data_IF_842132603509
#
_entry.id   IF_842132603509
#
_cell.length_a   1.000
_cell.length_b   1.000
_cell.length_c   1.000
_cell.angle_alpha   90.00
_cell.angle_beta   90.00
_cell.angle_gamma   90.00
#
_symmetry.space_group_name_H-M   'P 1'
#
loop_
_entity.id
_entity.type
_entity.pdbx_description
1 polymer ?
#
# COMPACT_ATOMS: atom_id res chain seq x y z
N UNK A 1 14.13 0.17 -36.87
CA UNK A 1 14.98 -0.03 -36.16
C UNK A 1 14.53 0.89 -34.33
N UNK A 2 13.41 0.77 -34.25
CA UNK A 2 13.12 1.29 -33.14
C UNK A 2 12.00 0.77 -32.47
N UNK A 3 12.83 -0.55 -31.99
CA UNK A 3 11.41 -1.38 -31.10
C UNK A 3 11.95 -2.29 -29.63
N UNK A 4 13.68 -1.06 -29.54
CA UNK A 4 14.04 -1.64 -27.84
C UNK A 4 13.96 -0.71 -27.29
N UNK A 5 13.88 0.72 -27.08
CA UNK A 5 13.48 1.87 -26.89
C UNK A 5 12.20 1.94 -25.64
N UNK A 6 11.46 1.48 -26.27
CA UNK A 6 10.05 1.50 -25.79
C UNK A 6 10.50 0.75 -24.12
N UNK A 7 11.03 -0.28 -24.15
CA UNK A 7 11.05 -1.28 -23.11
C UNK A 7 11.89 -0.73 -22.03
N UNK A 8 13.27 -0.13 -22.77
CA UNK A 8 13.71 0.21 -21.56
C UNK A 8 13.75 2.08 -20.68
N UNK A 9 12.41 2.67 -21.50
CA UNK A 9 12.02 3.74 -20.79
C UNK A 9 10.58 3.32 -19.94
N UNK A 10 10.02 2.13 -20.33
CA UNK A 10 9.27 1.86 -19.59
C UNK A 10 9.76 1.21 -18.38
N UNK A 11 10.93 0.39 -18.24
CA UNK A 11 11.89 -0.31 -17.13
C UNK A 11 12.52 1.01 -16.22
N UNK A 12 12.85 1.98 -17.04
CA UNK A 12 13.40 3.12 -16.62
C UNK A 12 12.63 4.02 -15.66
N UNK A 13 11.30 4.26 -16.19
CA UNK A 13 10.24 4.81 -15.00
C UNK A 13 9.39 3.81 -14.45
N UNK A 14 9.76 2.39 -14.75
CA UNK A 14 9.45 2.10 -13.19
C UNK A 14 10.22 1.55 -12.40
N UNK A 15 11.41 2.25 -12.46
CA UNK A 15 12.05 1.81 -11.01
C UNK A 15 12.34 3.75 -11.12
N UNK A 16 11.93 4.59 -11.24
CA UNK A 16 11.42 5.37 -10.38
C UNK A 16 10.23 5.78 -10.09
N UNK A 17 8.96 5.05 -9.99
CA UNK A 17 8.22 4.72 -9.56
C UNK A 17 8.33 3.39 -7.95
N UNK A 18 9.18 3.05 -8.48
CA UNK A 18 9.25 2.02 -7.11
C UNK A 18 10.51 2.52 -6.07
N UNK A 19 11.27 3.34 -6.50
CA UNK A 19 11.93 4.22 -5.50
C UNK A 19 11.43 5.15 -4.57
N UNK A 20 10.61 6.07 -5.45
CA UNK A 20 9.37 6.83 -4.83
C UNK A 20 8.44 6.34 -4.07
N UNK A 21 8.31 5.15 -4.74
CA UNK A 21 7.14 4.37 -3.49
C UNK A 21 7.53 3.68 -2.61
N UNK A 22 9.24 3.17 -2.30
CA UNK A 22 9.48 3.09 -1.44
C UNK A 22 9.93 3.75 -0.17
N UNK A 23 10.01 5.42 -0.34
CA UNK A 23 10.40 6.17 0.54
C UNK A 23 9.21 6.58 0.72
N UNK A 24 7.89 6.72 0.37
CA UNK A 24 6.63 7.09 0.83
C UNK A 24 6.20 6.11 1.68
N UNK A 25 6.34 4.47 1.37
CA UNK A 25 6.14 3.79 2.62
C UNK A 25 6.65 3.45 3.82
N UNK A 26 8.53 4.20 3.55
CA UNK A 26 9.25 4.31 4.65
C UNK A 26 8.30 5.64 5.56
N UNK A 27 7.87 6.55 5.07
CA UNK A 27 7.52 7.85 5.58
C UNK A 27 6.38 7.30 6.57
N UNK A 28 5.20 6.83 5.56
CA UNK A 28 4.39 6.89 6.04
C UNK A 28 3.99 5.86 7.32
N UNK A 29 5.26 4.81 7.36
CA UNK A 29 5.32 3.74 8.39
C UNK A 29 6.00 4.67 9.68
N UNK A 30 6.84 5.75 9.96
CA UNK A 30 6.91 6.29 10.54
C UNK A 30 6.21 7.15 11.34
N UNK A 31 5.28 7.88 9.95
CA UNK A 31 3.94 8.51 10.01
C UNK A 31 2.83 8.25 11.25
N UNK A 32 2.80 6.86 10.38
CA UNK A 32 1.80 6.19 11.26
C UNK A 32 2.09 5.64 12.88
N UNK A 33 3.61 5.52 13.23
CA UNK A 33 4.06 5.23 14.62
C UNK A 33 3.86 6.86 15.17
N UNK A 34 3.85 8.06 15.03
CA UNK A 34 4.35 9.00 15.11
C UNK A 34 2.92 10.00 15.63
N UNK A 35 1.91 9.33 14.73
CA UNK A 35 0.23 9.95 14.72
C UNK A 35 -0.14 9.03 15.22
N UNK A 36 0.39 8.03 16.00
CA UNK A 36 -0.25 7.21 17.16
C UNK A 36 -0.18 8.36 18.69
N UNK A 37 0.24 9.67 18.88
CA UNK A 37 -0.20 10.18 20.11
C UNK A 37 -1.10 9.68 20.89
N UNK A 38 -1.11 8.35 21.98
CA UNK A 38 -2.00 8.44 22.77
C UNK A 38 -2.06 9.18 23.97
N UNK A 39 -3.14 10.16 23.86
CA UNK A 39 -4.41 9.79 25.19
C UNK A 39 -5.34 10.63 24.64
N UNK A 40 -6.55 9.51 24.43
CA UNK A 40 -7.67 9.53 25.19
C UNK A 40 -8.42 7.96 24.37
N UNK A 41 -9.23 7.67 24.89
CA UNK A 41 -10.25 6.61 24.82
C UNK A 41 -9.80 5.11 24.41
N UNK A 42 -9.82 4.36 25.63
CA UNK A 42 -10.33 3.16 25.45
C UNK A 42 -10.87 2.38 24.35
N UNK A 43 -10.25 1.85 23.31
CA UNK A 43 -10.62 0.48 22.52
C UNK A 43 -9.77 -0.32 22.93
N UNK A 44 -10.09 -1.29 23.06
CA UNK A 44 -9.40 -3.08 22.85
C UNK A 44 -8.21 -2.86 21.89
N UNK A 45 -7.19 -3.06 22.66
CA UNK A 45 -6.21 -3.61 22.18
C UNK A 45 -6.08 -4.23 20.95
N UNK A 46 -5.78 -3.78 19.80
CA UNK A 46 -5.88 -4.85 18.37
C UNK A 46 -4.87 -5.75 18.51
N UNK A 47 -4.51 -6.75 18.99
CA UNK A 47 -3.43 -8.20 19.20
C UNK A 47 -3.06 -7.98 17.59
N UNK A 48 -1.77 -8.36 17.64
CA UNK A 48 -1.15 -9.09 16.05
C UNK A 48 -2.07 -9.87 15.05
N UNK A 49 -3.06 -10.74 16.05
CA UNK A 49 -3.89 -11.92 15.00
C UNK A 49 -5.29 -10.76 14.31
N UNK A 50 -5.72 -9.77 15.47
CA UNK A 50 -6.27 -8.48 14.59
C UNK A 50 -5.80 -7.77 13.43
N UNK A 51 -4.49 -7.88 13.43
CA UNK A 51 -4.05 -6.83 12.17
C UNK A 51 -3.54 -8.01 11.04
N UNK A 52 -3.13 -9.10 11.01
CA UNK A 52 -3.39 -10.47 10.41
C UNK A 52 -4.30 -10.68 9.56
N UNK A 53 -5.72 -10.47 10.17
CA UNK A 53 -6.88 -10.88 10.06
C UNK A 53 -7.21 -9.91 9.03
N UNK A 54 -7.25 -8.94 9.49
CA UNK A 54 -7.35 -7.23 9.05
C UNK A 54 -6.78 -7.50 7.40
N UNK A 55 -5.26 -7.40 7.20
CA UNK A 55 -4.29 -7.53 6.20
C UNK A 55 -4.68 -8.36 5.18
N UNK A 56 -4.89 -9.76 5.97
CA UNK A 56 -5.66 -10.65 4.89
C UNK A 56 -6.76 -10.52 4.40
N UNK A 57 -7.99 -9.88 5.10
CA UNK A 57 -9.24 -9.88 4.89
C UNK A 57 -8.95 -8.35 3.88
N UNK A 58 -7.96 -7.17 3.95
CA UNK A 58 -7.63 -6.18 2.63
C UNK A 58 -7.50 -6.88 1.58
N UNK A 59 -6.21 -7.15 1.54
CA UNK A 59 -5.38 -8.25 0.47
C UNK A 59 -6.99 -9.17 -0.67
N UNK A 60 -7.41 -9.68 0.13
CA UNK A 60 -8.51 -10.79 0.40
C UNK A 60 -9.69 -9.59 -1.02
N UNK A 61 -9.94 -8.59 -0.48
CA UNK A 61 -10.67 -7.24 -1.18
C UNK A 61 -10.14 -6.52 -1.59
N UNK A 62 -8.76 -6.12 -1.82
CA UNK A 62 -7.91 -5.61 -3.06
C UNK A 62 -8.05 -6.62 -4.15
N UNK A 63 -8.09 -7.83 -4.70
CA UNK A 63 -8.41 -8.35 -5.42
C UNK A 63 -9.61 -8.70 -5.95
N UNK A 64 -10.99 -8.06 -5.36
CA UNK A 64 -12.13 -7.93 -5.69
C UNK A 64 -13.11 -6.24 -6.61
N UNK A 65 -12.23 -5.93 -6.78
CA UNK A 65 -12.67 -4.40 -7.08
C UNK A 65 -11.97 -3.64 -8.25
N UNK A 66 -12.69 -4.64 -9.16
CA UNK A 66 -12.39 -4.34 -10.47
C UNK A 66 -13.50 -4.63 -11.32
N UNK A 67 -14.46 -3.76 -11.35
CA UNK A 67 -15.57 -3.71 -12.22
C UNK A 67 -16.99 -3.92 -11.91
N UNK A 68 -18.62 -3.55 -12.74
CA UNK A 68 -19.00 -2.05 -11.99
C UNK A 68 -20.46 -2.52 -11.89
N UNK A 69 -21.27 -1.87 -10.98
CA UNK A 69 -22.90 -1.69 -11.26
C UNK A 69 -23.39 -1.98 -12.55
N UNK A 70 -24.12 -2.22 -13.16
CA UNK A 70 -25.05 -2.76 -13.75
C UNK A 70 -25.78 -3.81 -14.37
N UNK A 71 -27.26 -3.60 -13.96
CA UNK A 71 -28.78 -3.98 -13.55
C UNK A 71 -28.67 -5.30 -13.91
#
# INVERSE_FOLDING_TARGET
LHRGDADARLSAKLGEGVVNGMMTARIGIAAMETARPLPFSAAKRPGLGDFLSALTSFATRKDGETTPSGK
#
